data_IF_482388128051
#
_entry.id   IF_482388128051
#
_cell.length_a   1.000
_cell.length_b   1.000
_cell.length_c   1.000
_cell.angle_alpha   90.00
_cell.angle_beta   90.00
_cell.angle_gamma   90.00
#
_symmetry.space_group_name_H-M   'P 1'
#
loop_
_entity.id
_entity.type
_entity.pdbx_description
1 polymer ?
#
# COMPACT_ATOMS: atom_id res chain seq x y z
N UNK A 1 -88.35 18.30 -7.88
CA UNK A 1 -86.94 18.07 -7.27
C UNK A 1 -86.21 18.32 -8.48
N UNK A 2 -84.90 19.27 -8.46
CA UNK A 2 -84.70 19.59 -8.91
C UNK A 2 -83.03 20.17 -7.85
N UNK A 3 -81.95 18.69 -8.52
CA UNK A 3 -80.95 18.84 -7.92
C UNK A 3 -79.69 20.06 -8.03
N UNK A 4 -79.16 20.31 -7.06
CA UNK A 4 -77.97 21.75 -7.00
C UNK A 4 -76.57 20.56 -7.62
N UNK A 5 -76.13 21.00 -8.10
CA UNK A 5 -74.51 20.67 -8.81
C UNK A 5 -73.57 21.69 -7.82
N UNK A 6 -72.40 21.89 -7.31
CA UNK A 6 -71.73 22.81 -6.66
C UNK A 6 -70.27 22.60 -7.32
N UNK A 7 -70.24 23.18 -8.28
CA UNK A 7 -68.81 23.30 -8.69
C UNK A 7 -67.34 23.65 -7.75
N UNK A 8 -66.56 22.01 -8.29
CA UNK A 8 -65.38 22.13 -7.53
C UNK A 8 -64.29 22.09 -8.11
N UNK A 9 -63.61 23.28 -7.99
CA UNK A 9 -62.05 23.48 -8.59
C UNK A 9 -60.64 22.78 -7.94
N UNK A 10 -60.48 22.09 -9.36
CA UNK A 10 -59.47 21.18 -9.14
C UNK A 10 -57.98 21.78 -9.31
N UNK A 11 -57.40 21.92 -8.30
CA UNK A 11 -55.61 22.65 -8.14
C UNK A 11 -54.74 21.13 -8.56
N UNK A 12 -54.25 21.46 -9.57
CA UNK A 12 -53.46 20.62 -10.27
C UNK A 12 -51.89 21.00 -9.81
N UNK A 13 -51.61 20.26 -8.49
CA UNK A 13 -50.19 20.35 -8.17
C UNK A 13 -49.11 19.75 -8.61
N UNK A 14 -48.60 20.38 -9.70
CA UNK A 14 -47.13 19.78 -10.45
C UNK A 14 -46.28 19.65 -9.79
N UNK A 15 -45.80 18.63 -9.31
CA UNK A 15 -44.81 17.59 -8.40
C UNK A 15 -43.46 17.94 -9.18
N UNK A 16 -42.32 19.17 -9.06
CA UNK A 16 -41.06 19.03 -9.90
C UNK A 16 -40.44 17.67 -9.03
N UNK A 17 -40.57 16.36 -10.00
CA UNK A 17 -39.38 15.10 -8.94
C UNK A 17 -37.92 16.04 -9.16
N UNK A 18 -37.15 16.33 -8.53
CA UNK A 18 -35.71 17.04 -8.29
C UNK A 18 -35.15 15.29 -8.40
N UNK A 19 -34.77 15.05 -9.40
CA UNK A 19 -33.33 14.05 -9.48
C UNK A 19 -32.13 14.62 -8.74
N UNK A 20 -31.86 13.82 -7.73
CA UNK A 20 -30.64 13.86 -7.26
C UNK A 20 -29.50 13.73 -8.09
N UNK A 21 -28.43 14.56 -8.33
CA UNK A 21 -27.37 14.18 -9.45
C UNK A 21 -26.69 13.26 -8.63
N UNK A 22 -26.18 11.94 -9.53
CA UNK A 22 -24.95 11.02 -8.23
C UNK A 22 -23.84 11.91 -8.37
N UNK A 23 -23.35 12.30 -7.06
CA UNK A 23 -22.62 13.28 -7.08
C UNK A 23 -21.22 12.28 -6.74
N UNK A 24 -20.26 12.34 -7.96
CA UNK A 24 -19.02 11.40 -8.36
C UNK A 24 -18.34 12.45 -7.49
N UNK A 25 -17.75 11.97 -6.17
CA UNK A 25 -16.49 12.13 -5.39
C UNK A 25 -15.31 11.61 -5.58
N UNK A 26 -14.34 11.69 -6.09
CA UNK A 26 -12.79 11.33 -5.62
C UNK A 26 -12.25 11.51 -4.79
N UNK A 27 -11.46 10.73 -3.70
CA UNK A 27 -11.09 10.50 -3.11
C UNK A 27 -9.76 10.27 -3.09
N UNK A 28 -8.98 11.30 -3.41
CA UNK A 28 -7.37 11.49 -3.48
C UNK A 28 -6.34 11.27 -1.86
N UNK A 29 -5.64 10.19 -2.01
CA UNK A 29 -4.61 10.31 -0.98
C UNK A 29 -3.29 10.81 -1.24
N UNK A 30 -3.03 11.65 -0.44
CA UNK A 30 -1.55 11.80 -0.11
C UNK A 30 -1.02 11.81 1.19
N UNK A 31 0.27 11.42 1.32
CA UNK A 31 0.71 11.63 2.60
C UNK A 31 0.34 10.72 3.75
N UNK A 32 -0.71 10.00 3.66
CA UNK A 32 -1.59 9.22 4.82
C UNK A 32 -2.93 10.49 4.77
N UNK A 33 -2.66 11.43 3.92
CA UNK A 33 -4.25 12.38 4.22
C UNK A 33 -5.22 12.57 3.17
N UNK A 34 -6.36 12.55 3.43
CA UNK A 34 -7.14 12.09 2.54
C UNK A 34 -7.73 13.37 1.79
N UNK A 35 -7.71 13.96 0.62
CA UNK A 35 -8.17 15.17 -0.07
C UNK A 35 -10.00 14.96 -0.84
N UNK A 36 -10.86 15.13 -0.78
CA UNK A 36 -12.30 15.12 -1.22
C UNK A 36 -12.52 15.84 -2.25
N UNK A 37 -12.75 15.86 -4.04
CA UNK A 37 -13.26 16.62 -4.58
C UNK A 37 -14.29 16.34 -5.29
N UNK A 38 -15.29 16.97 -5.24
CA UNK A 38 -16.48 16.84 -5.73
C UNK A 38 -16.67 17.39 -7.18
N UNK A 39 -17.47 16.99 -7.52
CA UNK A 39 -18.13 17.58 -9.44
C UNK A 39 -17.14 18.00 -9.91
N UNK A 40 -16.56 16.61 -10.64
CA UNK A 40 -14.94 16.04 -11.30
C UNK A 40 -15.95 15.90 -12.95
N UNK A 41 -15.47 16.83 -13.37
CA UNK A 41 -15.62 16.84 -15.24
C UNK A 41 -14.88 15.95 -16.03
N UNK A 42 -13.70 15.37 -15.71
CA UNK A 42 -12.64 15.08 -16.17
C UNK A 42 -11.24 14.65 -15.04
N UNK A 43 -10.41 13.43 -15.07
CA UNK A 43 -9.07 13.18 -14.12
C UNK A 43 -8.26 12.38 -15.58
N UNK A 44 -7.24 13.10 -15.29
CA UNK A 44 -6.33 12.73 -16.26
C UNK A 44 -5.07 12.44 -15.87
N UNK A 45 -4.55 11.12 -16.00
CA UNK A 45 -3.33 10.99 -15.22
C UNK A 45 -1.89 10.68 -16.14
N UNK A 46 -1.47 11.54 -15.96
CA UNK A 46 -0.19 11.38 -17.00
C UNK A 46 0.65 10.51 -16.81
N UNK A 47 0.60 9.93 -18.50
CA UNK A 47 1.03 8.38 -18.87
C UNK A 47 2.88 8.77 -18.14
N UNK A 48 2.48 8.48 -16.59
CA UNK A 48 3.82 8.16 -16.27
C UNK A 48 4.33 6.97 -15.77
N UNK A 49 4.78 6.23 -16.63
CA UNK A 49 5.34 5.13 -16.34
C UNK A 49 6.46 4.81 -15.20
N UNK A 50 6.26 4.63 -13.72
CA UNK A 50 6.85 4.17 -13.05
C UNK A 50 8.21 3.61 -13.35
N UNK A 51 9.17 4.94 -13.76
CA UNK A 51 10.77 4.23 -13.67
C UNK A 51 11.74 3.93 -12.54
N UNK A 52 11.39 2.64 -11.91
CA UNK A 52 12.72 2.89 -10.93
C UNK A 52 13.61 2.10 -11.11
N UNK A 53 14.74 3.06 -10.90
CA UNK A 53 16.18 2.63 -10.87
C UNK A 53 16.70 1.65 -9.93
N UNK A 54 17.66 0.94 -10.43
CA UNK A 54 18.25 0.11 -9.39
C UNK A 54 19.23 0.79 -9.18
N UNK A 55 19.66 1.26 -7.86
CA UNK A 55 20.72 1.58 -7.14
C UNK A 55 21.29 0.50 -6.38
N UNK A 56 22.98 0.88 -6.58
CA UNK A 56 23.48 -0.49 -5.46
C UNK A 56 24.55 0.45 -4.74
N UNK A 57 24.13 0.17 -3.44
CA UNK A 57 24.53 0.43 -2.01
C UNK A 57 25.67 -0.17 -1.29
N UNK A 58 26.49 -1.01 -2.53
CA UNK A 58 27.31 -2.02 -2.17
C UNK A 58 27.21 -3.24 -1.09
N UNK A 59 25.81 -3.58 -1.23
CA UNK A 59 25.29 -4.50 -0.53
C UNK A 59 25.26 -5.74 -1.59
N UNK A 60 24.23 -7.23 -1.38
CA UNK A 60 24.21 -8.15 -1.78
C UNK A 60 23.31 -8.19 -3.51
N UNK A 61 22.80 -7.14 -3.41
CA UNK A 61 21.66 -6.51 -3.65
C UNK A 61 21.39 -5.60 -4.75
N UNK A 62 20.96 -5.22 -5.50
CA UNK A 62 20.58 -3.71 -5.97
C UNK A 62 19.08 -3.31 -5.56
N UNK A 63 18.62 -2.02 -5.23
CA UNK A 63 17.72 -1.81 -4.51
C UNK A 63 16.57 -0.55 -5.41
N UNK A 64 15.75 -0.52 -5.12
CA UNK A 64 14.91 0.24 -6.26
C UNK A 64 14.78 1.90 -5.25
N UNK A 65 14.94 2.49 -6.77
CA UNK A 65 14.71 3.71 -6.17
C UNK A 65 13.33 4.46 -5.23
N UNK A 66 12.32 3.96 -5.90
CA UNK A 66 10.93 4.15 -4.90
C UNK A 66 10.42 2.81 -4.75
N UNK A 67 9.31 3.31 -4.00
CA UNK A 67 8.49 2.27 -3.16
C UNK A 67 7.97 1.93 -4.59
N UNK A 68 7.31 0.66 -4.49
CA UNK A 68 5.86 0.42 -5.85
C UNK A 68 4.94 1.56 -5.81
N UNK A 69 5.04 2.23 -6.90
CA UNK A 69 3.96 2.83 -6.82
C UNK A 69 3.96 4.28 -6.63
N UNK A 70 4.98 4.69 -6.01
CA UNK A 70 5.32 6.13 -5.86
C UNK A 70 6.63 6.62 -6.77
N UNK A 71 6.01 8.01 -7.08
CA UNK A 71 6.88 8.58 -8.40
C UNK A 71 8.14 9.44 -7.92
N UNK A 72 8.29 9.53 -6.83
CA UNK A 72 9.73 9.82 -6.25
C UNK A 72 10.13 8.62 -4.71
N UNK A 73 11.80 8.95 -4.31
CA UNK A 73 12.18 7.98 -3.52
C UNK A 73 10.94 8.41 -2.07
N UNK A 74 10.17 9.80 -1.93
CA UNK A 74 9.47 10.20 -0.76
C UNK A 74 8.64 10.15 -0.85
N UNK A 75 7.54 9.98 -1.89
CA UNK A 75 6.29 9.28 -2.28
C UNK A 75 6.16 7.82 -1.43
N UNK A 76 5.18 7.84 -0.83
CA UNK A 76 4.75 6.64 0.20
C UNK A 76 4.31 5.30 -0.79
N UNK A 77 4.58 5.25 -2.01
CA UNK A 77 3.98 4.41 -2.81
C UNK A 77 2.52 3.78 -2.52
N UNK A 78 2.24 2.82 -3.12
CA UNK A 78 1.18 1.81 -2.84
C UNK A 78 1.58 0.77 -1.80
N UNK A 79 -0.07 0.32 -0.90
CA UNK A 79 0.24 -0.52 0.34
C UNK A 79 -0.29 -2.35 -0.30
N UNK A 80 0.33 -2.97 0.28
CA UNK A 80 -0.15 -4.36 -0.57
C UNK A 80 0.28 -5.15 0.84
N UNK A 81 -1.02 -5.87 0.42
CA UNK A 81 -0.99 -7.54 1.74
C UNK A 81 0.10 -8.28 0.94
N UNK A 82 0.49 -9.38 2.29
CA UNK A 82 1.79 -10.27 1.80
C UNK A 82 1.36 -10.99 0.57
N UNK A 83 1.89 -10.86 -0.80
CA UNK A 83 1.36 -12.12 -1.99
C UNK A 83 0.23 -11.52 -2.31
N UNK A 84 -0.38 -10.60 -2.52
CA UNK A 84 -1.10 -9.83 -3.02
C UNK A 84 -0.32 -8.72 -4.32
N UNK A 85 -0.52 -8.50 -5.16
CA UNK A 85 -0.39 -8.06 -6.43
C UNK A 85 -0.76 -6.69 -6.95
N UNK A 86 -2.34 -7.09 -6.14
CA UNK A 86 -3.43 -5.70 -6.64
C UNK A 86 -3.56 -4.58 -4.89
N UNK A 87 -3.88 -3.77 -5.10
CA UNK A 87 -4.05 -3.01 -3.50
C UNK A 87 -5.63 -3.44 -3.45
N UNK A 88 -5.68 -2.78 -2.56
CA UNK A 88 -7.16 -2.65 -1.73
C UNK A 88 -7.49 -1.69 -0.93
N UNK A 89 -8.87 -1.34 -1.04
CA UNK A 89 -9.51 -0.40 0.03
C UNK A 89 -10.05 -1.24 1.70
N UNK A 90 -9.95 -2.18 1.69
CA UNK A 90 -10.01 -2.87 3.06
C UNK A 90 -9.24 -4.16 3.29
N UNK A 91 -8.08 -4.04 3.93
CA UNK A 91 -7.43 -4.94 4.42
C UNK A 91 -7.98 -5.66 5.82
N UNK A 92 -8.09 -6.95 5.26
CA UNK A 92 -8.48 -7.61 6.58
C UNK A 92 -8.55 -9.00 6.13
N UNK A 93 -8.86 -10.10 6.95
CA UNK A 93 -8.61 -11.41 6.67
C UNK A 93 -9.57 -11.65 6.18
N UNK A 94 -11.24 -11.43 6.11
CA UNK A 94 -12.26 -11.89 4.96
C UNK A 94 -11.78 -11.32 3.23
N UNK A 95 -10.91 -10.40 3.34
CA UNK A 95 -10.87 -9.82 1.94
C UNK A 95 -9.24 -10.47 1.82
N UNK A 96 -8.42 -10.87 2.12
CA UNK A 96 -6.99 -11.10 1.95
C UNK A 96 -7.31 -12.39 0.96
N UNK A 97 -6.68 -12.53 -0.08
CA UNK A 97 -6.27 -13.54 -1.08
C UNK A 97 -6.33 -15.16 -0.70
N UNK A 98 -5.67 -15.41 -0.08
CA UNK A 98 -5.06 -16.41 0.89
C UNK A 98 -5.59 -17.19 1.95
N UNK A 99 -7.04 -16.07 2.46
CA UNK A 99 -7.71 -16.77 3.48
C UNK A 99 -8.79 -17.35 3.03
N UNK A 100 -9.35 -18.39 3.62
CA UNK A 100 -10.69 -18.89 3.48
C UNK A 100 -12.11 -18.64 4.68
N UNK A 101 -12.81 -18.07 4.72
CA UNK A 101 -13.81 -17.14 5.63
C UNK A 101 -13.91 -18.18 6.32
N UNK A 102 -14.55 -19.42 5.86
CA UNK A 102 -15.70 -20.47 6.88
C UNK A 102 -14.55 -21.13 7.28
N UNK A 103 -13.66 -21.72 7.07
CA UNK A 103 -12.57 -22.78 7.52
C UNK A 103 -11.71 -21.78 8.13
N UNK A 104 -11.53 -20.70 8.31
CA UNK A 104 -10.46 -19.54 8.91
C UNK A 104 -9.20 -19.81 8.71
N UNK A 105 -8.78 -20.71 7.51
CA UNK A 105 -7.32 -21.45 7.02
C UNK A 105 -7.01 -20.33 6.08
N UNK A 106 -5.53 -20.60 5.78
CA UNK A 106 -4.53 -20.36 4.77
C UNK A 106 -4.57 -21.20 3.94
N UNK A 107 -5.00 -20.72 2.35
CA UNK A 107 -5.22 -21.45 1.52
C UNK A 107 -3.73 -21.87 0.79
N UNK A 108 -2.77 -20.93 0.65
CA UNK A 108 -1.53 -21.14 0.20
C UNK A 108 -0.06 -20.39 1.27
N UNK A 109 0.81 -20.88 0.87
CA UNK A 109 1.92 -20.58 1.98
C UNK A 109 1.87 -20.98 3.38
N UNK A 110 1.36 -22.16 3.56
CA UNK A 110 0.95 -22.96 4.91
C UNK A 110 1.27 -24.55 5.06
N UNK A 111 1.55 -25.46 5.67
CA UNK A 111 1.84 -26.57 6.37
C UNK A 111 1.33 -27.57 5.20
N UNK A 112 0.65 -27.26 4.00
CA UNK A 112 0.09 -27.97 3.16
C UNK A 112 1.46 -28.32 2.40
N UNK A 113 1.60 -27.08 1.76
CA UNK A 113 2.77 -26.91 0.77
C UNK A 113 3.93 -26.87 1.02
N UNK A 114 4.34 -26.15 2.42
CA UNK A 114 5.81 -26.13 2.99
C UNK A 114 6.45 -25.13 2.39
N UNK A 115 5.80 -23.77 1.81
CA UNK A 115 6.22 -22.66 0.84
C UNK A 115 6.58 -21.42 1.84
N UNK A 116 7.51 -20.87 2.04
CA UNK A 116 7.59 -19.55 3.12
C UNK A 116 8.06 -18.58 2.43
N UNK A 117 8.74 -18.59 1.14
CA UNK A 117 9.10 -17.66 0.17
C UNK A 117 7.83 -17.23 -0.91
N UNK A 118 7.45 -15.93 -1.17
CA UNK A 118 6.79 -15.76 -2.73
C UNK A 118 7.33 -16.32 -3.55
N UNK A 119 6.31 -16.59 -4.27
CA UNK A 119 6.71 -17.36 -6.00
C UNK A 119 6.30 -15.66 -6.60
N UNK A 120 7.06 -16.18 -8.00
CA UNK A 120 7.13 -14.74 -8.71
C UNK A 120 5.39 -14.34 -9.22
N UNK A 121 4.32 -14.78 -9.41
CA UNK A 121 3.28 -14.86 -9.61
C UNK A 121 2.54 -13.93 -8.49
N UNK A 122 3.16 -14.02 -6.76
CA UNK A 122 2.47 -13.22 -5.94
C UNK A 122 3.71 -12.69 -5.34
N UNK A 123 4.96 -12.19 -6.02
CA UNK A 123 5.65 -11.08 -5.74
C UNK A 123 5.15 -9.81 -6.66
N UNK A 124 5.21 -8.83 -6.26
CA UNK A 124 4.02 -7.78 -6.88
C UNK A 124 5.22 -6.82 -7.26
N UNK A 125 6.55 -7.11 -7.08
CA UNK A 125 7.94 -6.42 -7.83
C UNK A 125 8.01 -7.18 -8.96
N UNK A 126 7.99 -8.36 -9.18
CA UNK A 126 8.44 -8.90 -10.07
C UNK A 126 7.08 -8.94 -11.29
N UNK A 127 5.89 -9.02 -10.87
CA UNK A 127 4.81 -8.90 -11.75
C UNK A 127 4.86 -7.32 -12.31
N UNK A 128 5.29 -6.35 -11.70
CA UNK A 128 4.68 -4.95 -12.21
C UNK A 128 5.91 -4.45 -12.87
N UNK A 129 7.35 -4.66 -12.36
CA UNK A 129 8.65 -4.21 -12.94
C UNK A 129 9.46 -5.59 -14.03
N UNK A 130 8.83 -6.54 -13.90
CA UNK A 130 9.40 -7.89 -14.60
C UNK A 130 10.58 -9.01 -14.00
N UNK A 131 10.70 -9.71 -14.63
CA UNK A 131 11.42 -10.84 -13.67
C UNK A 131 12.73 -10.53 -13.23
N UNK A 132 13.61 -9.97 -13.29
CA UNK A 132 14.43 -9.54 -12.66
C UNK A 132 14.34 -8.55 -10.66
N UNK A 133 13.21 -8.24 -10.74
CA UNK A 133 12.64 -7.96 -10.02
C UNK A 133 11.87 -8.47 -9.00
N UNK A 134 12.31 -8.09 -7.83
CA UNK A 134 10.98 -9.06 -6.82
C UNK A 134 11.23 -8.42 -5.29
N UNK A 135 10.65 -9.08 -4.03
CA UNK A 135 10.45 -8.37 -2.87
C UNK A 135 11.65 -9.00 -2.60
N UNK A 136 12.49 -7.65 -1.31
CA UNK A 136 13.50 -8.79 -0.85
C UNK A 136 13.70 -9.62 0.31
N UNK A 137 14.55 -10.44 0.88
CA UNK A 137 14.40 -11.68 1.33
C UNK A 137 14.15 -10.82 2.98
N UNK A 138 14.05 -11.28 3.76
CA UNK A 138 14.45 -11.08 5.13
C UNK A 138 15.72 -10.98 5.27
N UNK A 139 17.05 -11.85 4.78
CA UNK A 139 18.18 -11.32 5.02
C UNK A 139 18.75 -10.04 4.38
N UNK A 140 18.30 -9.75 3.29
CA UNK A 140 18.38 -8.42 2.81
C UNK A 140 18.17 -7.47 3.05
N UNK A 141 16.88 -7.14 3.53
CA UNK A 141 16.56 -6.38 4.38
C UNK A 141 17.54 -6.35 5.81
N UNK A 142 17.75 -7.47 6.36
CA UNK A 142 18.74 -7.43 7.52
C UNK A 142 20.19 -6.81 6.96
N UNK A 143 20.71 -7.17 6.04
CA UNK A 143 21.67 -6.53 5.54
C UNK A 143 21.82 -4.80 5.33
N UNK A 144 21.02 -4.74 4.98
CA UNK A 144 19.92 -3.04 4.72
C UNK A 144 20.63 -2.34 6.32
N UNK A 145 19.99 -3.13 7.27
CA UNK A 145 19.74 -2.67 8.53
C UNK A 145 21.24 -2.46 9.34
N UNK A 146 21.75 -3.64 9.12
CA UNK A 146 23.14 -3.96 9.24
C UNK A 146 24.12 -3.13 9.08
N UNK A 147 24.63 -2.83 7.31
CA UNK A 147 25.51 -2.49 6.96
C UNK A 147 25.59 -1.24 6.71
N UNK A 148 24.12 -0.30 6.52
CA UNK A 148 23.97 0.93 5.62
C UNK A 148 23.78 1.70 7.26
N UNK A 149 24.24 3.29 6.69
CA UNK A 149 24.30 4.25 7.67
C UNK A 149 22.48 4.49 7.40
N UNK A 150 21.85 4.86 8.61
CA UNK A 150 20.57 5.27 8.60
C UNK A 150 20.32 7.05 9.12
N UNK A 151 19.81 7.85 8.77
CA UNK A 151 19.92 8.89 9.52
C UNK A 151 18.52 9.52 8.90
N UNK A 152 17.19 10.09 9.81
CA UNK A 152 16.14 10.24 10.24
C UNK A 152 16.29 11.95 9.42
N UNK A 153 15.20 11.90 8.28
CA UNK A 153 15.05 13.44 7.82
C UNK A 153 13.09 13.38 7.67
N UNK A 154 13.39 14.75 8.14
CA UNK A 154 12.07 15.04 7.91
C UNK A 154 12.03 16.51 6.77
N UNK A 155 11.09 16.62 6.21
CA UNK A 155 10.85 17.99 4.94
C UNK A 155 9.59 18.85 5.38
N UNK A 156 10.21 19.17 6.49
CA UNK A 156 8.25 20.56 6.72
C UNK A 156 7.70 20.88 5.30
N UNK A 157 8.42 21.27 3.89
CA UNK A 157 7.38 21.51 2.91
C UNK A 157 6.69 20.49 2.14
N UNK A 158 7.12 19.26 2.34
CA UNK A 158 6.19 17.87 1.54
C UNK A 158 5.33 17.39 2.48
N UNK A 159 5.66 17.36 4.18
CA UNK A 159 5.45 16.81 4.85
C UNK A 159 6.06 14.99 5.16
N UNK A 160 6.79 14.81 4.03
CA UNK A 160 7.76 13.64 4.02
C UNK A 160 8.40 13.41 5.27
N UNK A 161 8.18 12.27 6.25
CA UNK A 161 9.70 12.13 6.84
C UNK A 161 9.72 10.49 6.69
N UNK A 162 11.21 9.80 7.03
CA UNK A 162 12.10 8.96 6.78
C UNK A 162 12.82 8.71 6.77
N UNK A 163 13.87 7.99 6.30
CA UNK A 163 15.40 7.72 6.16
C UNK A 163 16.42 7.80 5.13
N UNK A 164 16.72 8.50 5.08
CA UNK A 164 18.29 8.37 3.98
C UNK A 164 19.20 7.18 4.66
N UNK A 165 19.72 6.21 3.94
CA UNK A 165 19.72 5.17 3.50
C UNK A 165 20.99 5.05 3.05
N UNK A 166 22.49 5.36 4.00
CA UNK A 166 23.54 5.15 3.21
C UNK A 166 24.70 3.98 2.92
N UNK A 167 24.66 3.39 1.88
CA UNK A 167 25.40 2.03 1.93
C UNK A 167 26.73 2.51 1.90
N UNK A 168 27.92 1.09 2.18
CA UNK A 168 29.24 1.18 2.79
C UNK A 168 29.67 2.01 1.14
N UNK A 169 28.91 2.00 0.33
CA UNK A 169 29.66 2.42 -0.99
C UNK A 169 29.65 4.14 -1.53
N UNK A 170 28.81 4.55 -0.49
CA UNK A 170 28.44 6.11 -0.29
C UNK A 170 27.06 5.98 -1.19
N UNK A 171 26.88 5.32 -1.69
CA UNK A 171 25.17 5.55 -2.53
C UNK A 171 24.08 5.45 -1.75
N UNK A 172 23.03 6.15 -1.86
CA UNK A 172 21.86 6.01 -0.48
C UNK A 172 20.87 6.20 -1.56
N UNK A 173 19.75 5.63 -0.90
CA UNK A 173 18.15 5.42 -1.19
C UNK A 173 17.03 6.22 0.31
N UNK A 174 16.08 6.54 -0.15
CA UNK A 174 15.17 6.80 1.21
C UNK A 174 13.96 5.86 1.09
N UNK A 175 13.93 5.80 2.64
CA UNK A 175 12.76 5.10 2.59
C UNK A 175 11.85 5.88 3.60
N UNK A 176 10.47 6.10 3.17
CA UNK A 176 9.76 6.95 3.51
C UNK A 176 9.11 6.13 5.30
N UNK A 177 9.01 6.70 6.16
CA UNK A 177 7.49 6.31 6.94
C UNK A 177 6.47 6.65 6.24
N UNK A 178 5.61 5.58 5.46
CA UNK A 178 4.63 5.18 4.65
C UNK A 178 3.50 5.36 5.59
N UNK A 179 4.14 4.41 7.06
CA UNK A 179 3.00 3.89 8.08
C UNK A 179 2.74 2.41 7.66
N UNK A 180 1.10 2.34 7.76
CA UNK A 180 0.42 1.12 7.48
C UNK A 180 -0.89 1.11 7.41
N UNK A 181 -1.55 0.22 6.90
CA UNK A 181 -2.81 0.52 6.70
C UNK A 181 -3.35 -0.99 7.73
N UNK A 182 -4.71 -0.92 8.07
CA UNK A 182 -5.24 -2.45 8.64
C UNK A 182 -6.67 -2.06 8.94
N UNK A 183 -7.33 -2.55 7.97
CA UNK A 183 -9.04 -1.72 7.30
C UNK A 183 -8.73 -1.18 6.48
N UNK A 184 -9.11 -0.07 6.41
CA UNK A 184 -9.60 0.82 5.16
C UNK A 184 -9.09 2.28 5.82
N UNK A 185 -8.11 2.95 6.92
CA UNK A 185 -7.61 3.46 6.83
C UNK A 185 -5.63 3.77 6.88
N UNK A 186 -5.08 4.53 6.77
CA UNK A 186 -3.62 4.80 7.04
C UNK A 186 -3.40 4.82 8.42
N UNK A 187 -2.12 3.99 9.35
CA UNK A 187 -2.45 4.51 10.62
C UNK A 187 -0.53 4.97 10.67
N UNK A 188 0.09 5.96 11.42
CA UNK A 188 1.40 6.30 12.11
C UNK A 188 2.59 6.55 10.29
N UNK A 189 1.27 6.79 9.11
CA UNK A 189 2.04 7.96 8.49
C UNK A 189 3.00 8.65 8.86
N UNK A 190 3.66 9.10 8.34
CA UNK A 190 5.00 10.52 8.87
C UNK A 190 6.06 10.00 10.26
N UNK A 191 5.75 8.35 11.12
CA UNK A 191 6.03 8.15 12.04
C UNK A 191 6.48 6.81 11.82
N UNK A 192 6.14 6.34 11.16
CA UNK A 192 6.46 4.38 10.91
C UNK A 192 7.05 4.06 9.56
N UNK A 193 7.97 3.01 9.53
CA UNK A 193 8.07 2.32 8.44
C UNK A 193 7.42 1.17 8.11
N UNK A 194 7.16 0.42 7.16
CA UNK A 194 6.36 -0.91 7.32
C UNK A 194 6.54 -1.16 6.00
N UNK A 195 7.43 -2.29 5.87
CA UNK A 195 8.03 -2.88 4.45
C UNK A 195 8.19 -4.48 4.70
N UNK A 196 6.99 -4.85 3.49
CA UNK A 196 7.27 -6.23 3.58
C UNK A 196 8.36 -6.91 3.13
N UNK A 197 8.78 -8.09 4.04
CA UNK A 197 10.21 -8.81 3.11
C UNK A 197 9.31 -9.85 1.89
N UNK A 198 9.83 -10.83 0.79
CA UNK A 198 9.32 -11.88 0.41
C UNK A 198 8.73 -13.13 1.57
N UNK A 199 9.34 -13.58 2.45
CA UNK A 199 8.99 -14.30 3.39
C UNK A 199 8.16 -14.43 4.67
N UNK A 200 7.46 -15.46 5.02
CA UNK A 200 6.49 -15.83 6.01
C UNK A 200 7.30 -16.31 7.49
N UNK A 201 6.84 -16.39 8.51
CA UNK A 201 7.69 -16.74 9.63
C UNK A 201 7.83 -18.39 9.44
N UNK A 202 6.45 -18.86 9.34
CA UNK A 202 6.37 -20.23 9.46
C UNK A 202 4.86 -20.91 8.85
N UNK A 203 5.08 -21.86 8.56
CA UNK A 203 3.95 -22.71 7.71
C UNK A 203 2.25 -22.52 8.65
N UNK A 204 2.95 -22.27 9.73
CA UNK A 204 1.52 -23.10 10.65
C UNK A 204 0.85 -21.19 10.82
N UNK A 205 1.88 -19.79 10.99
CA UNK A 205 1.23 -18.69 11.34
C UNK A 205 0.70 -17.83 10.52
N UNK A 206 0.03 -17.25 10.42
CA UNK A 206 -0.60 -16.04 9.70
C UNK A 206 0.30 -14.95 9.80
N UNK A 207 1.45 -14.98 10.12
CA UNK A 207 2.30 -13.99 10.21
C UNK A 207 2.87 -13.84 8.71
N UNK A 208 3.61 -12.72 8.62
CA UNK A 208 4.84 -12.54 7.26
C UNK A 208 5.91 -11.69 7.97
N UNK A 209 7.18 -11.61 7.32
CA UNK A 209 8.44 -10.94 8.01
C UNK A 209 8.54 -9.23 7.28
N UNK A 210 8.70 -8.58 8.48
CA UNK A 210 8.48 -7.28 7.67
C UNK A 210 10.05 -6.41 9.01
N UNK A 211 10.37 -5.64 7.13
CA UNK A 211 11.23 -4.12 8.31
C UNK A 211 10.24 -3.35 9.04
N UNK A 212 10.33 -3.06 10.39
CA UNK A 212 10.16 -1.94 10.87
C UNK A 212 11.05 -0.95 11.42
N UNK A 213 10.47 0.38 11.42
CA UNK A 213 11.22 1.50 12.17
C UNK A 213 10.60 2.48 12.25
N UNK A 214 11.31 3.29 13.09
CA UNK A 214 10.89 4.87 13.92
C UNK A 214 11.74 5.81 13.51
N UNK A 215 11.68 6.79 14.18
CA UNK A 215 12.87 8.14 14.22
C UNK A 215 14.19 7.89 14.79
N UNK A 216 13.90 6.74 15.64
CA UNK A 216 15.28 6.15 17.08
C UNK A 216 15.87 4.83 15.88
N UNK A 217 15.02 3.62 15.69
CA UNK A 217 15.47 2.16 15.62
C UNK A 217 14.79 1.94 14.19
N UNK A 218 15.79 1.11 13.22
CA UNK A 218 15.53 -0.36 12.47
C UNK A 218 15.36 -1.49 12.87
N UNK A 219 14.15 -2.28 12.54
CA UNK A 219 14.56 -3.51 12.64
C UNK A 219 13.61 -4.50 11.72
N UNK A 220 14.46 -5.28 10.86
CA UNK A 220 13.55 -6.35 9.97
C UNK A 220 13.47 -7.49 10.03
N UNK A 221 13.29 -7.95 11.47
CA UNK A 221 12.51 -9.26 11.73
C UNK A 221 11.36 -9.37 12.68
N UNK A 222 11.00 -7.86 12.22
CA UNK A 222 9.07 -7.74 12.85
C UNK A 222 8.49 -9.04 12.24
N UNK A 223 7.45 -9.12 12.98
CA UNK A 223 6.26 -10.04 12.11
C UNK A 223 5.15 -9.13 12.42
N UNK A 224 3.95 -9.53 11.69
CA UNK A 224 2.69 -8.81 11.25
C UNK A 224 1.43 -9.48 10.18
N UNK A 225 0.01 -9.01 10.58
CA UNK A 225 -0.43 -10.55 9.66
C UNK A 225 -0.50 -10.04 8.43
N UNK A 226 -0.16 -11.12 7.56
CA UNK A 226 -0.32 -11.14 6.29
C UNK A 226 -1.37 -10.18 5.57
N UNK A 227 -2.58 -10.23 6.12
CA UNK A 227 -3.59 -9.06 5.27
C UNK A 227 -3.24 -7.92 5.86
N UNK A 228 -2.25 -6.97 6.25
CA UNK A 228 -1.95 -5.77 6.54
C UNK A 228 -1.46 -5.42 5.58
N UNK A 229 -1.88 -3.78 4.77
CA UNK A 229 -1.23 -3.48 3.35
C UNK A 229 0.04 -2.61 4.23
N UNK A 230 1.35 -3.07 3.61
CA UNK A 230 2.21 -2.44 3.76
C UNK A 230 2.97 -2.22 2.29
N UNK A 231 4.19 -0.79 2.74
CA UNK A 231 4.89 -0.62 1.34
C UNK A 231 5.79 -1.77 0.91
N UNK A 232 6.24 -1.35 -0.67
CA UNK A 232 6.86 -2.26 -0.67
C UNK A 232 8.64 -1.65 -1.65
N UNK A 233 9.61 -1.90 -0.92
CA UNK A 233 10.75 -1.47 -1.26
C UNK A 233 11.58 -2.69 -2.17
N UNK A 234 11.18 -2.94 -3.74
CA UNK A 234 12.09 -3.82 -5.16
C UNK A 234 13.62 -3.70 -4.58
N UNK A 235 14.17 -5.06 -4.73
CA UNK A 235 15.50 -5.70 -5.33
C UNK A 235 15.58 -5.98 -6.95
N UNK A 236 16.72 -5.97 -7.09
CA UNK A 236 17.18 -6.58 -8.18
C UNK A 236 18.52 -7.21 -8.07
N UNK A 237 18.74 -8.02 -8.62
CA UNK A 237 20.69 -8.67 -8.94
C UNK A 237 20.78 -8.21 -9.58
#
# INVERSE_FOLDING_TARGET
MTKKYILSLLFLIIASVVFAQQQISVKIWKGGKADIIEQIDSITFPNTTQHITCIDLGLSVKWGSCNIGAETPEAYGNYYAWGEVNTKENYSWNKYKYYEPISKKITKYNASDKITILEANDDVATILLGNKWRIPTSAEMEELVKKCTWKWFEDEKSGYCGYWITGPNGNRIFLPAAGCINGNEPYAAEFYGYYWTSENVSFENKLAVHLFFNDDKANASNVSNRYYGFSIRPVQQ
#
